data_IF_078984075789
#
_entry.id   IF_078984075789
#
_cell.length_a   1.000
_cell.length_b   1.000
_cell.length_c   1.000
_cell.angle_alpha   90.00
_cell.angle_beta   90.00
_cell.angle_gamma   90.00
#
_symmetry.space_group_name_H-M   'P 1'
#
loop_
_entity.id
_entity.type
_entity.pdbx_description
1 polymer ?
#
# COMPACT_ATOMS: atom_id res chain seq x y z
N UNK A 1 -14.70 -1.30 0.93
CA UNK A 1 -15.54 -1.51 -0.70
C UNK A 1 -16.94 -2.18 0.32
N UNK A 2 -17.47 -2.36 1.19
CA UNK A 2 -19.12 -3.13 1.57
C UNK A 2 -19.05 -1.63 1.88
N UNK A 3 -19.08 -0.30 2.35
CA UNK A 3 -19.68 0.84 2.28
C UNK A 3 -20.19 1.22 1.09
N UNK A 4 -19.39 1.50 -0.13
CA UNK A 4 -19.44 1.48 -1.90
C UNK A 4 -20.49 0.36 -2.29
N UNK A 5 -20.79 -0.86 -1.63
CA UNK A 5 -21.79 -2.01 -1.90
C UNK A 5 -22.78 -1.36 -1.47
N UNK A 6 -23.13 -0.76 -0.04
CA UNK A 6 -24.12 -0.19 0.70
C UNK A 6 -25.13 0.29 0.46
N UNK A 7 -24.02 1.64 -0.74
CA UNK A 7 -25.00 2.85 -1.43
C UNK A 7 -25.26 2.06 -2.71
N UNK A 8 -24.53 1.53 -3.21
CA UNK A 8 -25.05 1.37 -4.60
C UNK A 8 -26.45 0.44 -4.76
N UNK A 9 -26.51 -0.78 -3.60
CA UNK A 9 -27.34 -1.65 -3.50
C UNK A 9 -28.67 -0.85 -3.35
N UNK A 10 -28.69 0.87 -2.91
CA UNK A 10 -29.72 1.48 -3.12
C UNK A 10 -30.74 1.62 -3.88
N UNK A 11 -29.62 2.16 -5.06
CA UNK A 11 -29.93 2.40 -6.38
C UNK A 11 -30.32 1.65 -7.52
N UNK A 12 -29.88 0.01 -7.56
CA UNK A 12 -29.54 -0.85 -8.28
C UNK A 12 -29.35 -2.13 -7.97
N UNK A 13 -30.27 -3.10 -8.34
CA UNK A 13 -29.11 -4.49 -8.10
C UNK A 13 -27.91 -4.51 -9.08
N UNK A 14 -26.77 -4.79 -8.12
CA UNK A 14 -25.33 -4.85 -8.22
C UNK A 14 -24.90 -6.44 -8.07
N UNK A 15 -23.65 -6.67 -9.12
CA UNK A 15 -22.78 -7.51 -9.24
C UNK A 15 -22.02 -7.28 -8.42
N UNK A 16 -21.49 -8.45 -7.81
CA UNK A 16 -19.97 -8.14 -6.95
C UNK A 16 -18.77 -8.93 -6.96
N UNK A 17 -17.96 -8.29 -7.34
CA UNK A 17 -16.57 -9.37 -7.32
C UNK A 17 -15.81 -9.24 -6.02
N UNK A 18 -14.57 -10.46 -5.92
CA UNK A 18 -14.09 -11.08 -4.85
C UNK A 18 -12.65 -11.57 -5.63
N UNK A 19 -11.39 -11.32 -4.92
CA UNK A 19 -10.71 -12.51 -4.82
C UNK A 19 -10.23 -13.42 -3.71
N UNK A 20 -10.27 -14.63 -3.99
CA UNK A 20 -9.88 -15.19 -2.62
C UNK A 20 -8.49 -15.95 -2.65
N UNK A 21 -8.33 -16.91 -1.58
CA UNK A 21 -6.94 -17.17 -1.67
C UNK A 21 -7.50 -18.81 -1.21
N UNK A 22 -6.37 -19.82 -1.47
CA UNK A 22 -6.23 -21.23 -1.12
C UNK A 22 -6.12 -20.88 0.31
N UNK A 23 -4.73 -20.53 0.58
CA UNK A 23 -4.31 -20.37 2.00
C UNK A 23 -5.71 -19.72 2.90
N UNK A 24 -6.03 -20.28 4.00
CA UNK A 24 -7.11 -20.02 4.84
C UNK A 24 -6.38 -18.74 5.75
N UNK A 25 -5.83 -18.49 5.65
CA UNK A 25 -4.76 -17.66 6.38
C UNK A 25 -5.33 -15.64 6.19
N UNK A 26 -5.38 -15.81 4.12
CA UNK A 26 -5.65 -14.96 3.88
C UNK A 26 -6.79 -14.63 2.87
N UNK A 27 -7.83 -16.14 3.42
CA UNK A 27 -9.14 -15.85 2.97
C UNK A 27 -10.31 -15.12 3.25
N UNK A 28 -10.80 -14.08 3.01
CA UNK A 28 -11.49 -13.30 3.13
C UNK A 28 -13.01 -13.26 2.11
N UNK A 29 -13.17 -14.79 1.51
CA UNK A 29 -14.11 -15.04 1.18
C UNK A 29 -15.35 -15.29 1.83
N UNK A 30 -15.48 -15.39 3.12
CA UNK A 30 -16.83 -15.90 4.00
C UNK A 30 -17.32 -14.43 4.39
N UNK A 31 -16.44 -13.83 4.34
CA UNK A 31 -16.79 -12.39 4.89
C UNK A 31 -17.83 -11.90 3.59
N UNK A 32 -16.64 -11.73 2.31
CA UNK A 32 -17.70 -11.21 1.12
C UNK A 32 -18.93 -12.22 0.96
N UNK A 33 -19.02 -13.37 1.01
CA UNK A 33 -20.00 -14.53 0.74
C UNK A 33 -21.30 -13.76 1.72
N UNK A 34 -20.83 -13.60 3.21
CA UNK A 34 -21.87 -13.26 4.13
C UNK A 34 -22.60 -11.43 3.55
N UNK A 35 -21.72 -10.85 3.45
CA UNK A 35 -22.02 -9.55 2.60
C UNK A 35 -23.10 -9.59 1.62
N UNK A 36 -22.26 -10.49 0.74
CA UNK A 36 -23.33 -10.27 -0.68
C UNK A 36 -24.55 -11.16 0.00
N UNK A 37 -25.08 -12.54 0.04
CA UNK A 37 -26.19 -12.77 1.17
C UNK A 37 -27.08 -11.35 1.33
N UNK A 38 -26.41 -10.62 2.69
CA UNK A 38 -27.01 -9.54 3.10
C UNK A 38 -27.49 -8.82 2.03
N UNK A 39 -26.87 -8.10 1.16
CA UNK A 39 -26.98 -7.42 0.25
C UNK A 39 -28.19 -7.46 -1.32
N UNK A 40 -28.08 -9.13 -1.16
CA UNK A 40 -28.76 -9.92 -2.24
C UNK A 40 -27.75 -9.83 -3.80
N UNK A 41 -26.91 -9.68 -3.18
CA UNK A 41 -25.83 -9.26 -4.71
C UNK A 41 -25.69 -10.33 -5.31
N UNK A 42 -25.50 -10.16 -6.65
CA UNK A 42 -24.87 -10.96 -7.69
C UNK A 42 -22.99 -11.39 -7.45
N UNK A 43 -23.30 -12.19 -6.69
CA UNK A 43 -21.36 -12.68 -6.66
C UNK A 43 -20.98 -13.40 -7.28
N UNK A 44 -19.77 -12.62 -7.73
CA UNK A 44 -18.67 -13.33 -8.50
C UNK A 44 -17.32 -13.43 -7.48
N UNK A 45 -17.05 -14.88 -7.31
CA UNK A 45 -15.42 -15.00 -6.60
C UNK A 45 -14.78 -15.62 -7.33
N UNK A 46 -13.30 -15.02 -7.46
CA UNK A 46 -12.23 -15.60 -8.32
C UNK A 46 -10.93 -16.24 -6.90
N UNK A 47 -10.71 -17.79 -6.77
CA UNK A 47 -9.98 -17.82 -6.43
C UNK A 47 -8.32 -18.50 -6.77
N UNK A 48 -7.53 -17.55 -6.90
CA UNK A 48 -6.25 -17.38 -6.79
C UNK A 48 -5.42 -18.70 -6.42
N UNK A 49 -4.93 -18.78 -7.37
CA UNK A 49 -3.42 -19.94 -6.91
C UNK A 49 -2.62 -19.89 -7.33
N UNK A 50 -1.09 -20.70 -6.66
CA UNK A 50 -0.11 -20.63 -6.84
C UNK A 50 0.17 -20.79 -8.07
N UNK A 51 0.26 -21.44 -8.98
CA UNK A 51 0.10 -21.56 -10.39
C UNK A 51 -0.19 -20.65 -11.11
N UNK A 52 -1.60 -19.99 -10.87
CA UNK A 52 -2.41 -19.37 -11.65
C UNK A 52 -1.46 -17.57 -11.29
N UNK A 53 -0.92 -17.72 -10.52
CA UNK A 53 0.41 -16.39 -10.30
C UNK A 53 1.62 -16.99 -11.26
N UNK A 54 2.33 -17.95 -11.00
CA UNK A 54 3.05 -18.76 -12.20
C UNK A 54 3.09 -18.57 -13.28
N UNK A 55 1.71 -19.08 -13.72
CA UNK A 55 1.65 -18.60 -15.02
C UNK A 55 1.30 -17.55 -15.72
N UNK A 56 0.64 -16.38 -15.06
CA UNK A 56 0.76 -14.65 -15.74
C UNK A 56 1.95 -13.97 -15.45
N UNK A 57 2.77 -14.54 -14.57
CA UNK A 57 3.97 -13.66 -14.27
C UNK A 57 4.79 -13.16 -15.49
N UNK A 58 4.63 -13.28 -17.00
CA UNK A 58 5.59 -12.78 -17.85
C UNK A 58 4.42 -11.51 -18.29
N UNK A 59 3.34 -12.28 -18.37
CA UNK A 59 2.39 -11.11 -19.08
C UNK A 59 1.83 -9.80 -17.86
N UNK A 60 1.76 -10.12 -16.32
CA UNK A 60 1.79 -9.16 -15.37
C UNK A 60 2.99 -8.28 -15.38
N UNK A 61 4.38 -9.13 -15.96
CA UNK A 61 5.78 -7.97 -15.79
C UNK A 61 5.69 -7.55 -17.16
N UNK A 62 5.44 -7.83 -18.18
CA UNK A 62 4.82 -6.97 -19.04
C UNK A 62 4.26 -5.93 -19.27
N UNK A 63 3.11 -5.59 -18.55
CA UNK A 63 1.99 -4.98 -18.12
C UNK A 63 2.76 -3.57 -17.44
N UNK A 64 3.33 -3.72 -16.15
CA UNK A 64 3.88 -2.88 -15.77
C UNK A 64 5.32 -2.09 -16.17
N UNK A 65 5.14 -0.90 -15.57
CA UNK A 65 6.47 0.62 -16.58
C UNK A 65 7.12 0.15 -14.56
N UNK A 66 6.66 0.13 -13.87
CA UNK A 66 7.07 0.12 -12.84
C UNK A 66 6.93 -1.26 -11.52
N UNK A 67 8.29 -1.75 -11.08
CA UNK A 67 7.61 -2.40 -9.69
C UNK A 67 6.83 -2.14 -8.82
N UNK A 68 5.72 -3.36 -8.58
CA UNK A 68 5.09 -3.36 -7.29
C UNK A 68 5.08 -4.34 -6.53
N UNK A 69 4.41 -4.20 -5.57
CA UNK A 69 4.22 -5.14 -4.54
C UNK A 69 2.37 -5.56 -4.17
N UNK A 70 1.74 -4.83 -4.28
CA UNK A 70 0.35 -5.21 -4.13
C UNK A 70 -0.48 -5.14 -5.25
N UNK A 71 0.52 -5.11 -6.72
CA UNK A 71 -0.31 -5.20 -8.11
C UNK A 71 -1.18 -6.19 -8.61
N UNK A 72 -0.71 -7.55 -7.97
CA UNK A 72 -1.26 -8.89 -8.35
C UNK A 72 -2.20 -8.81 -8.32
N UNK A 73 -2.96 -8.63 -7.22
CA UNK A 73 -4.31 -9.02 -6.68
C UNK A 73 -5.17 -7.65 -7.70
N UNK A 74 -4.78 -6.67 -8.28
CA UNK A 74 -5.55 -5.98 -9.07
C UNK A 74 -5.30 -6.63 -10.28
N UNK A 75 -3.79 -7.21 -10.83
CA UNK A 75 -4.66 -7.81 -12.17
C UNK A 75 -5.28 -8.72 -12.41
N UNK A 76 -5.17 -9.65 -10.91
CA UNK A 76 -6.62 -11.18 -11.10
C UNK A 76 -8.02 -9.93 -11.06
N UNK A 77 -7.93 -9.13 -10.12
CA UNK A 77 -9.60 -8.34 -10.26
C UNK A 77 -10.08 -7.91 -11.64
N UNK A 78 -9.22 -7.13 -12.16
CA UNK A 78 -9.45 -6.68 -13.46
C UNK A 78 -9.59 -7.73 -14.62
N UNK A 79 -8.71 -8.68 -14.80
CA UNK A 79 -8.83 -9.75 -15.86
C UNK A 79 -10.28 -10.47 -15.53
N UNK A 80 -10.53 -10.46 -14.19
CA UNK A 80 -11.78 -11.50 -13.67
C UNK A 80 -12.98 -10.74 -14.17
N UNK A 81 -13.21 -9.15 -13.75
CA UNK A 81 -14.20 -8.26 -14.17
C UNK A 81 -14.24 -8.57 -15.43
N UNK A 82 -13.17 -8.43 -16.56
CA UNK A 82 -13.58 -8.20 -18.26
C UNK A 82 -13.69 -9.65 -18.01
N UNK A 83 -13.40 -10.64 -18.19
CA UNK A 83 -13.97 -12.16 -18.27
C UNK A 83 -15.23 -12.20 -18.47
N UNK A 84 -16.10 -11.87 -17.07
CA UNK A 84 -17.69 -11.50 -16.47
C UNK A 84 -18.20 -10.54 -17.38
N UNK A 85 -17.39 -9.99 -18.52
CA UNK A 85 -17.66 -8.37 -19.31
C UNK A 85 -18.53 -7.20 -18.90
N UNK A 86 -18.06 -7.01 -17.49
CA UNK A 86 -18.12 -5.88 -16.79
C UNK A 86 -17.20 -4.73 -17.37
N UNK A 87 -17.78 -3.57 -17.57
CA UNK A 87 -17.08 -2.50 -18.46
C UNK A 87 -16.88 -1.48 -17.33
N UNK A 88 -17.65 -1.64 -16.11
CA UNK A 88 -17.27 0.08 -14.96
C UNK A 88 -17.01 -1.19 -13.15
N UNK A 89 -16.28 -0.80 -13.00
CA UNK A 89 -16.11 -1.34 -11.56
C UNK A 89 -16.03 -0.19 -10.11
N UNK A 90 -16.82 -0.76 -9.10
CA UNK A 90 -16.77 0.28 -8.03
C UNK A 90 -15.44 -0.21 -6.81
N UNK A 91 -14.62 0.58 -6.63
CA UNK A 91 -13.86 -0.15 -5.82
C UNK A 91 -13.60 1.01 -4.53
N UNK A 92 -13.30 0.11 -3.14
CA UNK A 92 -13.26 0.56 -2.18
C UNK A 92 -11.90 1.53 -1.74
N UNK A 93 -11.19 1.34 -2.71
CA UNK A 93 -9.53 1.85 -2.69
C UNK A 93 -9.58 3.20 -2.30
N UNK A 94 -8.70 3.80 -1.33
CA UNK A 94 -8.38 5.18 -0.69
C UNK A 94 -9.64 5.26 0.63
N UNK A 95 -10.17 3.90 0.88
CA UNK A 95 -11.23 3.95 2.13
C UNK A 95 -9.73 4.23 3.34
N UNK A 96 -9.18 3.67 3.57
CA UNK A 96 -8.47 3.29 4.73
C UNK A 96 -7.24 4.31 5.21
N UNK A 97 -6.75 4.88 3.64
CA UNK A 97 -6.14 6.41 3.81
C UNK A 97 -6.90 7.28 4.13
N UNK A 98 -8.00 7.87 4.28
CA UNK A 98 -8.69 8.30 4.21
C UNK A 98 -9.82 7.92 6.15
N UNK A 99 -9.67 6.84 6.51
CA UNK A 99 -10.39 6.39 7.70
C UNK A 99 -9.55 6.09 8.26
N UNK A 100 -8.26 5.94 8.35
CA UNK A 100 -7.16 5.31 8.64
C UNK A 100 -7.24 3.78 9.54
N UNK A 101 -7.51 2.83 8.41
CA UNK A 101 -7.76 1.57 8.53
C UNK A 101 -6.77 0.67 8.54
N UNK A 102 -5.44 1.56 8.34
CA UNK A 102 -3.89 0.68 8.30
C UNK A 102 -3.42 0.89 9.73
N UNK A 103 -2.57 -0.51 9.86
CA UNK A 103 -1.68 -0.41 11.46
C UNK A 103 -1.19 1.04 11.41
N UNK A 104 -0.47 1.45 10.51
CA UNK A 104 0.51 2.38 10.37
C UNK A 104 -0.15 3.61 11.47
N UNK A 105 -1.34 4.33 11.03
CA UNK A 105 -1.80 4.96 12.20
C UNK A 105 -1.22 5.07 13.20
N UNK A 106 -1.66 4.05 13.92
CA UNK A 106 -1.09 3.45 15.86
C UNK A 106 0.19 3.55 15.70
N UNK A 107 1.04 2.82 14.59
CA UNK A 107 2.80 2.70 14.88
C UNK A 107 2.87 4.06 14.53
N UNK A 108 2.55 5.18 13.87
CA UNK A 108 2.84 6.68 13.63
C UNK A 108 2.51 7.24 14.83
N UNK A 109 1.61 7.08 15.91
CA UNK A 109 1.66 7.73 17.05
C UNK A 109 2.72 7.46 17.92
N UNK A 110 3.36 6.31 18.21
CA UNK A 110 3.82 5.41 18.91
C UNK A 110 5.25 6.56 18.49
N UNK A 111 5.83 6.21 17.30
CA UNK A 111 6.98 7.00 16.70
C UNK A 111 7.05 9.00 17.06
N UNK A 112 5.63 9.10 16.70
CA UNK A 112 5.46 10.80 17.12
C UNK A 112 6.31 10.90 18.32
N UNK A 113 5.75 10.28 19.75
CA UNK A 113 6.24 10.31 21.10
C UNK A 113 7.78 9.97 21.16
N UNK A 114 8.27 9.01 20.49
CA UNK A 114 9.46 8.53 20.49
C UNK A 114 10.14 9.83 19.93
N UNK A 115 10.15 10.35 18.54
CA UNK A 115 10.96 11.51 18.05
C UNK A 115 10.64 13.19 18.91
N UNK A 116 9.76 12.87 19.90
CA UNK A 116 9.63 13.78 20.48
C UNK A 116 10.61 13.94 22.14
N UNK A 117 10.50 12.65 22.25
CA UNK A 117 11.58 12.31 23.39
C UNK A 117 12.91 12.40 22.78
N UNK A 118 13.26 11.97 21.82
CA UNK A 118 14.45 11.89 21.29
C UNK A 118 14.85 13.36 20.80
N UNK A 119 14.27 14.25 20.07
CA UNK A 119 14.76 15.44 19.38
C UNK A 119 14.77 16.30 20.90
N UNK A 120 13.92 16.17 22.24
CA UNK A 120 14.39 16.85 23.35
C UNK A 120 15.80 16.20 24.49
N UNK A 121 15.93 15.37 24.38
CA UNK A 121 16.81 14.78 25.08
C UNK A 121 18.10 14.08 24.50
N UNK A 122 18.43 13.27 23.16
CA UNK A 122 18.90 12.72 23.24
C UNK A 122 19.81 13.53 22.03
N UNK A 123 21.33 13.90 21.97
CA UNK A 123 22.46 14.42 21.23
C UNK A 123 22.49 13.65 20.11
N UNK A 124 22.52 13.72 18.27
CA UNK A 124 22.68 12.89 17.62
C UNK A 124 23.79 12.05 17.66
N UNK A 125 24.72 12.22 18.03
CA UNK A 125 26.60 11.97 18.53
C UNK A 125 26.07 10.06 19.18
N UNK A 126 24.93 10.35 20.20
CA UNK A 126 25.19 8.74 20.92
C UNK A 126 24.63 7.99 20.20
N UNK A 127 23.87 8.26 19.29
CA UNK A 127 22.67 7.18 18.87
C UNK A 127 23.66 6.88 17.47
N UNK A 128 24.33 7.50 16.41
CA UNK A 128 25.19 7.09 15.44
C UNK A 128 26.92 6.62 16.22
N UNK A 129 27.17 6.60 17.05
CA UNK A 129 28.31 5.31 17.65
C UNK A 129 27.84 4.09 18.28
N UNK A 130 26.17 3.31 18.56
CA UNK A 130 25.77 2.35 18.62
C UNK A 130 25.82 1.58 17.45
N UNK A 131 25.40 2.23 16.18
CA UNK A 131 24.64 1.15 15.11
C UNK A 131 25.63 1.16 14.07
N UNK A 132 26.07 -0.03 14.22
CA UNK A 132 27.32 -0.06 12.18
C UNK A 132 26.31 -0.64 11.40
N UNK A 133 26.06 0.51 10.34
CA UNK A 133 25.27 0.29 9.19
C UNK A 133 25.55 -0.88 8.41
N UNK A 134 27.04 -1.17 8.41
CA UNK A 134 27.70 -1.99 7.71
C UNK A 134 27.28 -3.41 7.96
N UNK A 135 26.63 -4.39 9.10
CA UNK A 135 26.62 -5.73 9.47
C UNK A 135 25.50 -6.13 9.67
N UNK A 136 24.38 -5.29 9.66
CA UNK A 136 23.03 -5.84 9.97
C UNK A 136 22.43 -6.49 9.14
N UNK A 137 21.27 -7.75 9.81
CA UNK A 137 20.37 -8.09 8.71
C UNK A 137 19.24 -7.00 8.39
N UNK A 138 18.81 -7.50 7.71
CA UNK A 138 17.29 -7.00 6.56
C UNK A 138 16.48 -6.46 7.69
N UNK A 139 15.91 -7.09 8.76
CA UNK A 139 15.25 -6.47 9.73
C UNK A 139 15.80 -5.61 10.41
N UNK A 140 17.00 -5.61 11.17
CA UNK A 140 18.32 -4.81 11.84
C UNK A 140 17.91 -3.67 11.11
N UNK A 141 18.20 -3.03 9.72
CA UNK A 141 18.71 -2.50 8.96
C UNK A 141 17.54 -1.38 8.81
N UNK A 142 16.49 -1.49 8.88
CA UNK A 142 14.84 -1.06 9.02
C UNK A 142 14.82 -0.29 10.84
N UNK A 143 14.92 -0.92 11.45
CA UNK A 143 14.85 -0.71 13.05
C UNK A 143 16.13 0.26 13.45
N UNK A 144 17.23 0.17 12.62
CA UNK A 144 18.11 1.63 12.36
C UNK A 144 17.76 2.87 12.01
N UNK A 145 17.31 2.03 10.74
CA UNK A 145 16.49 3.97 9.79
C UNK A 145 15.26 4.17 10.82
N UNK A 146 14.96 3.83 11.65
CA UNK A 146 13.70 3.98 12.66
C UNK A 146 14.11 4.86 13.91
N UNK A 147 15.64 3.98 14.50
CA UNK A 147 15.37 4.89 15.24
C UNK A 147 16.86 5.61 15.03
N UNK A 148 17.20 5.91 13.60
CA UNK A 148 17.99 6.95 13.08
C UNK A 148 17.44 8.31 12.40
N UNK A 149 16.03 8.05 12.24
CA UNK A 149 15.17 9.32 11.35
C UNK A 149 14.62 10.23 12.59
N UNK A 150 15.00 11.48 12.21
CA UNK A 150 14.65 12.49 12.68
C UNK A 150 13.76 13.56 12.16
N UNK A 151 12.66 12.73 11.52
CA UNK A 151 11.41 13.52 11.43
C UNK A 151 10.40 12.27 10.92
N UNK A 152 8.78 12.82 10.94
CA UNK A 152 7.96 11.94 10.78
C UNK A 152 8.08 11.14 9.51
N UNK A 153 8.51 11.35 8.14
CA UNK A 153 8.61 11.15 6.92
C UNK A 153 9.45 10.05 7.32
N UNK A 154 10.86 10.46 7.48
CA UNK A 154 11.95 9.08 7.43
C UNK A 154 11.30 8.07 8.28
N UNK A 155 10.32 8.48 9.14
CA UNK A 155 10.05 7.22 10.03
C UNK A 155 8.83 6.09 9.38
N UNK A 156 8.01 7.32 8.62
CA UNK A 156 7.24 6.76 7.32
C UNK A 156 8.08 6.00 6.63
N UNK A 157 8.82 6.29 5.78
CA UNK A 157 9.54 5.42 4.98
C UNK A 157 10.44 4.45 5.43
N UNK A 158 10.49 4.18 6.54
CA UNK A 158 11.10 3.14 7.31
C UNK A 158 10.47 2.04 7.63
N UNK A 159 8.73 2.55 7.98
CA UNK A 159 8.26 1.58 8.41
C UNK A 159 7.25 0.81 7.30
N UNK A 160 7.28 1.72 6.13
CA UNK A 160 6.05 1.31 4.80
C UNK A 160 7.19 0.41 3.60
N UNK A 161 8.12 1.26 3.68
CA UNK A 161 9.39 1.03 2.47
C UNK A 161 9.67 -0.35 3.01
N UNK A 162 9.66 -1.06 1.38
CA UNK A 162 10.32 -2.29 1.34
C UNK A 162 11.95 -2.47 1.43
N UNK A 163 12.60 -1.29 0.91
CA UNK A 163 14.04 -1.83 1.16
C UNK A 163 14.39 0.08 2.03
N UNK A 164 15.30 -0.61 3.08
CA UNK A 164 16.00 0.37 3.98
C UNK A 164 16.79 1.39 3.36
N UNK A 165 17.03 2.33 3.84
CA UNK A 165 17.86 3.71 3.14
C UNK A 165 19.06 3.27 2.48
N UNK A 166 19.90 2.17 3.28
CA UNK A 166 21.74 2.08 2.55
C UNK A 166 21.21 1.32 1.24
N UNK A 167 19.74 0.29 1.38
CA UNK A 167 19.14 -0.56 0.35
C UNK A 167 19.10 0.13 -0.76
N UNK A 168 18.34 1.26 -0.70
CA UNK A 168 17.72 2.24 -1.55
C UNK A 168 19.01 2.96 -2.51
N UNK A 169 19.94 3.37 -1.70
CA UNK A 169 21.27 4.15 -2.02
C UNK A 169 22.07 3.27 -2.63
N UNK A 170 22.26 2.19 -2.37
CA UNK A 170 23.06 0.81 -3.29
C UNK A 170 22.29 0.23 -4.51
N UNK A 171 21.05 0.28 -4.23
CA UNK A 171 20.69 -0.50 -5.29
C UNK A 171 20.53 1.42 -6.46
N UNK A 172 20.22 2.11 -6.14
CA UNK A 172 20.35 3.18 -7.04
C UNK A 172 21.81 3.81 -7.77
N UNK A 173 22.97 3.92 -6.64
CA UNK A 173 23.63 3.59 -7.39
C UNK A 173 24.36 2.63 -8.10
N UNK A 174 23.94 1.50 -7.97
CA UNK A 174 24.62 0.40 -9.05
C UNK A 174 23.52 0.67 -10.51
N UNK A 175 22.15 0.97 -10.02
CA UNK A 175 21.59 0.49 -11.67
C UNK A 175 21.33 1.98 -11.96
N UNK A 176 21.77 3.04 -11.52
CA UNK A 176 21.23 4.41 -12.16
C UNK A 176 22.42 5.84 -11.89
N UNK A 177 23.39 5.07 -11.59
CA UNK A 177 24.98 5.44 -11.53
C UNK A 177 24.95 7.26 -10.40
N UNK A 178 23.86 6.79 -10.12
CA UNK A 178 23.19 8.48 -9.15
C UNK A 178 22.87 8.13 -7.60
N UNK A 179 23.36 8.68 -6.60
CA UNK A 179 22.70 8.85 -5.22
C UNK A 179 21.60 9.41 -5.14
N UNK A 180 20.29 9.12 -5.20
CA UNK A 180 18.64 9.53 -5.32
C UNK A 180 18.36 10.47 -3.91
N UNK A 181 19.10 11.06 -3.35
CA UNK A 181 19.00 11.76 -2.21
C UNK A 181 17.35 13.11 -2.62
N UNK A 182 17.36 13.41 -3.57
CA UNK A 182 15.94 14.42 -3.60
C UNK A 182 14.78 13.53 -3.71
N UNK A 183 14.50 12.25 -3.68
CA UNK A 183 13.15 11.52 -3.67
C UNK A 183 12.65 11.40 -2.57
N UNK A 184 13.61 11.53 -1.27
CA UNK A 184 13.42 11.42 0.14
C UNK A 184 12.82 12.77 0.74
N UNK A 185 12.78 13.92 -0.17
CA UNK A 185 12.73 15.18 0.24
C UNK A 185 11.10 15.94 -0.75
N UNK A 186 10.77 15.04 -1.28
CA UNK A 186 9.09 15.46 -1.26
C UNK A 186 7.84 15.61 -0.08
N UNK A 187 8.59 15.74 1.11
CA UNK A 187 7.82 15.86 1.79
C UNK A 187 6.76 17.62 1.83
N UNK A 188 5.81 16.77 1.25
CA UNK A 188 4.35 17.79 1.31
C UNK A 188 4.64 19.04 2.70
N UNK A 189 4.16 19.79 2.57
CA UNK A 189 4.25 20.73 3.87
C UNK A 189 3.03 20.24 5.09
N UNK A 190 3.16 19.40 5.81
CA UNK A 190 2.23 18.99 6.62
C UNK A 190 2.39 19.81 8.22
N UNK A 191 3.36 20.93 8.01
CA UNK A 191 3.50 21.56 9.32
C UNK A 191 2.32 22.00 9.67
N UNK A 192 1.58 22.49 8.88
CA UNK A 192 0.00 23.37 8.64
C UNK A 192 -0.86 22.16 9.66
N UNK A 193 -0.70 21.03 9.94
CA UNK A 193 -1.50 19.48 10.22
C UNK A 193 -0.68 19.86 11.94
N UNK A 194 -1.91 20.03 12.92
CA UNK A 194 -1.71 19.61 14.40
C UNK A 194 -1.47 17.88 14.75
N UNK A 195 -2.95 17.42 14.06
CA UNK A 195 -2.97 15.99 14.18
C UNK A 195 -2.01 15.04 13.46
N UNK A 196 -1.46 14.10 14.71
CA UNK A 196 -0.72 12.96 13.73
C UNK A 196 -1.29 12.13 13.06
N UNK A 197 -2.56 11.87 13.13
CA UNK A 197 -3.64 10.74 12.33
C UNK A 197 -3.45 12.05 11.16
N UNK A 198 -3.78 13.20 11.19
CA UNK A 198 -4.04 14.16 9.83
C UNK A 198 -2.52 14.00 8.93
N UNK A 199 -1.45 13.95 9.80
CA UNK A 199 0.08 13.88 8.88
C UNK A 199 0.09 12.44 8.43
N UNK A 200 -0.07 11.77 8.84
CA UNK A 200 -0.17 9.77 8.75
C UNK A 200 -1.20 9.76 7.66
N UNK A 201 -2.40 10.57 7.42
CA UNK A 201 -3.20 10.53 6.37
C UNK A 201 -2.77 11.21 5.11
N UNK A 202 -2.38 12.07 5.61
CA UNK A 202 -0.89 12.68 4.17
C UNK A 202 0.04 11.66 3.76
N UNK A 203 0.55 11.43 4.02
CA UNK A 203 1.69 10.34 4.19
C UNK A 203 1.11 9.39 2.98
N UNK A 204 -0.09 8.54 3.93
CA UNK A 204 -0.37 7.37 3.27
C UNK A 204 -1.42 7.49 1.76
N UNK A 205 -2.26 8.82 1.70
CA UNK A 205 -2.70 9.27 0.33
C UNK A 205 -1.88 9.92 -0.79
N UNK A 206 -0.46 10.10 -0.59
CA UNK A 206 0.48 11.04 -1.58
C UNK A 206 1.53 9.69 -1.76
N UNK A 207 1.49 8.80 -0.90
CA UNK A 207 2.86 8.26 -1.20
C UNK A 207 2.59 6.74 -1.71
N UNK A 208 1.65 6.08 -0.81
CA UNK A 208 0.81 4.61 -1.03
C UNK A 208 0.08 4.57 -1.69
N UNK A 209 -1.30 5.55 -1.71
CA UNK A 209 -2.06 5.32 -2.60
C UNK A 209 -1.98 6.04 -3.56
N UNK A 210 -1.51 6.88 -3.94
CA UNK A 210 -1.34 7.73 -5.22
C UNK A 210 -0.15 6.72 -6.11
N UNK A 211 0.80 6.31 -5.08
CA UNK A 211 2.28 5.78 -6.29
C UNK A 211 1.75 4.44 -6.49
N UNK A 212 1.33 3.63 -5.42
CA UNK A 212 1.33 2.38 -5.52
C UNK A 212 -0.50 1.95 -5.38
N UNK A 213 -1.35 2.12 -5.24
CA UNK A 213 -2.73 1.46 -5.11
C UNK A 213 -3.43 2.01 -6.51
N UNK A 214 -3.66 3.65 -7.00
CA UNK A 214 -4.20 4.03 -7.78
C UNK A 214 -3.48 3.67 -9.13
N UNK A 215 -1.44 3.71 -8.83
CA UNK A 215 -1.30 3.42 -10.21
C UNK A 215 -1.51 1.97 -10.92
N UNK A 216 -1.15 1.06 -9.63
CA UNK A 216 -1.67 -0.28 -10.61
C UNK A 216 -2.83 -0.54 -10.56
N UNK A 217 -4.16 0.20 -10.05
CA UNK A 217 -5.60 -0.01 -10.44
C UNK A 217 -5.41 1.05 -12.26
N UNK A 218 -4.83 2.07 -12.25
CA UNK A 218 -5.05 2.51 -13.35
C UNK A 218 -4.27 1.55 -14.65
N UNK A 219 -3.11 0.47 -14.94
CA UNK A 219 -2.07 0.10 -15.27
C UNK A 219 -3.52 -1.41 -15.90
N UNK A 220 -3.59 -1.92 -14.56
CA UNK A 220 -4.25 -3.28 -14.96
C UNK A 220 -5.97 -2.72 -15.15
N UNK A 221 -6.22 -2.48 -14.80
CA UNK A 221 -7.66 -1.63 -15.59
C UNK A 221 -7.91 -1.32 -17.25
N UNK A 222 -6.73 -0.14 -17.38
CA UNK A 222 -6.08 0.09 -18.49
C UNK A 222 -6.20 -1.42 -19.50
N UNK A 223 -4.89 -2.30 -19.17
CA UNK A 223 -4.48 -3.71 -19.90
C UNK A 223 -6.12 -4.50 -20.15
N UNK A 224 -7.09 -4.67 -19.05
CA UNK A 224 -8.54 -5.36 -19.58
C UNK A 224 -9.57 -4.60 -19.85
N UNK A 225 -9.50 -3.24 -20.09
CA UNK A 225 -10.29 -2.15 -21.00
C UNK A 225 -11.64 -2.38 -19.95
N UNK A 226 -11.67 -1.75 -18.00
CA UNK A 226 -12.26 -2.09 -17.42
C UNK A 226 -12.12 -0.51 -16.64
N UNK A 227 -13.09 0.44 -16.52
CA UNK A 227 -12.67 1.59 -15.65
C UNK A 227 -13.11 1.13 -14.12
N UNK A 228 -12.08 1.70 -13.29
CA UNK A 228 -12.32 1.86 -11.89
C UNK A 228 -12.21 3.05 -11.14
N UNK A 229 -13.81 3.21 -11.00
CA UNK A 229 -13.99 4.20 -9.70
C UNK A 229 -13.81 4.30 -8.68
N UNK A 230 -12.87 4.76 -7.87
CA UNK A 230 -12.61 4.84 -6.39
C UNK A 230 -13.62 6.39 -5.66
N UNK A 231 -13.27 6.23 -4.53
CA UNK A 231 -14.75 7.12 -3.67
C UNK A 231 -13.63 8.42 -3.62
#
# INVERSE_FOLDING_TARGET
STSVLSVASQFAEVNTLSIGFEEKKWDESHISKNISKYYKSNHHELIVRENDVMECLDDFISTIDQPTVDGINTYFISRFSNQLGFKVVLSGLGGDELFGGYPSFSRMKIINHYLNIKNNILSDKIIKSITPYQLLEKKQSRLTDLVQSNNLFDSYIALRGIFSKSEVLNITKKMAGTEINHFLHSSQNINHLNKINSKTRMFELNNYLKNQLLRDSDIFAMKWSTEIRTP
#
